data_IF_620447142596
#
_entry.id   IF_620447142596
#
_cell.length_a   1.000
_cell.length_b   1.000
_cell.length_c   1.000
_cell.angle_alpha   90.00
_cell.angle_beta   90.00
_cell.angle_gamma   90.00
#
_symmetry.space_group_name_H-M   'P 1'
#
loop_
_entity.id
_entity.type
_entity.pdbx_description
1 polymer ?
#
# COMPACT_ATOMS: atom_id res chain seq x y z
N UNK A 1 4.01 -45.34 -4.57
CA UNK A 1 2.65 -45.31 -4.73
C UNK A 1 1.97 -45.17 -2.89
N UNK A 2 2.21 -44.36 -2.40
CA UNK A 2 1.62 -44.78 -1.12
C UNK A 2 1.80 -42.71 -0.92
N UNK A 3 1.94 -42.12 -1.73
CA UNK A 3 2.38 -40.40 -1.02
C UNK A 3 1.12 -39.56 -1.49
N UNK A 4 0.35 -39.60 -2.68
CA UNK A 4 -0.44 -39.02 -3.06
C UNK A 4 -2.03 -39.52 -2.90
N UNK A 5 -2.09 -40.41 -1.79
CA UNK A 5 -3.64 -40.06 -1.02
C UNK A 5 -3.60 -40.03 0.68
N UNK A 6 -2.66 -39.29 0.80
CA UNK A 6 -2.27 -38.25 2.25
C UNK A 6 -3.01 -36.75 1.81
N UNK A 7 -2.74 -36.93 0.79
CA UNK A 7 -2.50 -34.66 0.76
C UNK A 7 -4.47 -34.41 0.05
N UNK A 8 -4.88 -35.83 -0.24
CA UNK A 8 -6.10 -35.57 -0.69
C UNK A 8 -7.25 -35.08 0.23
N UNK A 9 -7.10 -36.65 1.39
CA UNK A 9 -7.16 -36.11 2.70
C UNK A 9 -7.69 -34.95 3.30
N UNK A 10 -6.40 -34.23 3.28
CA UNK A 10 -6.20 -32.57 4.39
C UNK A 10 -6.98 -31.60 3.53
N UNK A 11 -7.25 -31.59 1.73
CA UNK A 11 -7.83 -30.76 1.36
C UNK A 11 -9.39 -30.91 1.31
N UNK A 12 -10.11 -31.83 2.02
CA UNK A 12 -11.34 -32.14 2.05
C UNK A 12 -12.18 -31.74 3.53
N UNK A 13 -11.07 -31.09 4.21
CA UNK A 13 -11.06 -30.89 5.64
C UNK A 13 -11.29 -29.27 5.58
N UNK A 14 -10.65 -28.50 4.43
CA UNK A 14 -11.15 -27.22 4.67
C UNK A 14 -12.17 -26.58 3.82
N UNK A 15 -12.61 -27.02 2.86
CA UNK A 15 -13.53 -26.97 1.92
C UNK A 15 -15.34 -27.46 2.57
N UNK A 16 -15.36 -27.35 4.26
CA UNK A 16 -16.36 -27.29 4.91
C UNK A 16 -16.46 -26.89 5.94
N UNK A 17 -16.11 -25.26 5.95
CA UNK A 17 -16.59 -24.26 7.01
C UNK A 17 -17.30 -23.01 6.63
N UNK A 18 -17.42 -23.27 4.82
CA UNK A 18 -18.17 -21.97 4.14
C UNK A 18 -19.78 -22.71 3.45
N UNK A 19 -20.56 -23.03 4.16
CA UNK A 19 -21.88 -22.59 3.87
C UNK A 19 -23.27 -23.38 4.75
N UNK A 20 -23.86 -22.62 5.34
CA UNK A 20 -25.33 -23.14 5.71
C UNK A 20 -25.50 -24.07 7.19
N UNK A 21 -25.51 -23.32 8.25
CA UNK A 21 -26.44 -23.40 8.80
C UNK A 21 -27.32 -22.95 9.98
N UNK A 22 -28.24 -22.72 9.47
CA UNK A 22 -29.55 -22.12 10.42
C UNK A 22 -29.91 -22.96 10.97
N UNK A 23 -30.05 -23.01 12.29
CA UNK A 23 -31.39 -23.45 12.38
C UNK A 23 -31.93 -22.89 13.88
N UNK A 24 -33.29 -22.37 14.12
CA UNK A 24 -33.81 -22.11 15.13
C UNK A 24 -34.13 -22.72 16.15
N UNK A 25 -34.57 -21.58 17.03
CA UNK A 25 -35.61 -21.65 18.21
C UNK A 25 -34.87 -23.08 19.68
N UNK A 26 -35.02 -22.43 21.40
CA UNK A 26 -35.74 -21.82 21.83
C UNK A 26 -35.06 -21.33 23.33
N UNK A 27 -35.60 -19.76 23.75
CA UNK A 27 -35.86 -19.74 25.34
C UNK A 27 -34.92 -19.67 25.95
N UNK A 28 -34.48 -18.90 26.35
CA UNK A 28 -33.74 -18.15 27.97
C UNK A 28 -33.06 -16.74 27.86
N UNK A 29 -33.88 -15.72 27.87
CA UNK A 29 -32.88 -14.52 28.03
C UNK A 29 -31.58 -14.55 29.34
N UNK A 30 -30.62 -14.34 28.95
CA UNK A 30 -29.92 -13.13 29.37
C UNK A 30 -28.51 -12.44 28.33
N UNK A 31 -28.33 -11.59 28.60
CA UNK A 31 -27.23 -10.33 27.84
C UNK A 31 -26.40 -10.61 27.31
N UNK A 32 -26.92 -10.31 25.39
CA UNK A 32 -25.40 -11.15 24.72
C UNK A 32 -25.45 -9.55 23.62
N UNK A 33 -25.82 -8.48 24.57
CA UNK A 33 -25.33 -7.70 23.87
C UNK A 33 -23.65 -7.33 23.94
N UNK A 34 -22.85 -7.44 22.83
CA UNK A 34 -21.42 -7.31 22.93
C UNK A 34 -20.76 -7.93 22.28
N UNK A 35 -20.48 -8.68 21.46
CA UNK A 35 -19.82 -9.44 20.36
C UNK A 35 -20.26 -9.43 19.20
N UNK A 36 -20.60 -8.31 17.86
CA UNK A 36 -20.83 -8.36 16.95
C UNK A 36 -20.68 -7.02 15.96
N UNK A 37 -19.88 -6.38 17.08
CA UNK A 37 -19.78 -4.89 16.73
C UNK A 37 -18.13 -4.60 16.51
N UNK A 38 -17.20 -5.12 16.06
CA UNK A 38 -15.93 -5.12 16.54
C UNK A 38 -15.12 -5.53 14.64
N UNK A 39 -16.10 -6.06 13.79
CA UNK A 39 -15.14 -5.94 12.18
C UNK A 39 -16.21 -4.91 11.37
N UNK A 40 -16.36 -3.62 11.58
CA UNK A 40 -17.07 -2.71 10.79
C UNK A 40 -16.80 -1.18 11.28
N UNK A 41 -15.42 -0.42 10.99
CA UNK A 41 -14.63 1.05 11.76
C UNK A 41 -13.11 0.28 12.46
N UNK A 42 -12.45 -0.54 11.43
CA UNK A 42 -11.35 0.36 11.41
C UNK A 42 -10.97 1.26 10.68
N UNK A 43 -11.37 2.29 10.78
CA UNK A 43 -10.71 3.38 10.26
C UNK A 43 -9.42 3.81 10.44
N UNK A 44 -8.17 2.72 10.08
CA UNK A 44 -7.10 2.95 10.71
C UNK A 44 -6.82 4.09 10.32
N UNK A 45 -6.77 5.38 11.31
CA UNK A 45 -5.85 6.44 11.18
C UNK A 45 -3.86 6.30 11.25
N UNK A 46 -3.80 5.06 11.45
CA UNK A 46 -2.69 4.53 10.68
C UNK A 46 -2.26 3.83 9.46
N UNK A 47 -0.52 3.38 9.34
CA UNK A 47 -0.78 2.63 7.89
C UNK A 47 0.59 3.65 7.21
N UNK A 48 0.78 2.81 6.25
CA UNK A 48 1.33 3.83 4.74
C UNK A 48 0.23 4.69 4.34
N UNK A 49 0.90 5.71 3.80
CA UNK A 49 -0.04 6.78 3.43
C UNK A 49 0.89 8.12 2.47
N UNK A 50 0.23 8.41 1.64
CA UNK A 50 1.21 9.79 1.20
C UNK A 50 0.51 11.26 1.98
N UNK A 51 2.03 11.87 2.38
CA UNK A 51 1.94 13.02 2.63
C UNK A 51 0.36 13.84 2.40
N UNK A 52 0.19 14.26 1.01
CA UNK A 52 -0.83 14.64 0.84
C UNK A 52 -2.33 13.73 -0.20
N UNK A 53 -3.55 13.86 -0.07
CA UNK A 53 -4.69 13.22 -0.73
C UNK A 53 -4.47 13.98 -2.00
N UNK A 54 -4.13 14.94 -1.92
CA UNK A 54 -4.46 15.34 -3.68
C UNK A 54 -3.39 16.96 -3.83
N UNK A 55 -2.63 17.17 -4.92
CA UNK A 55 -1.79 18.02 -5.16
C UNK A 55 -1.68 18.41 -7.19
N UNK A 56 -1.33 19.87 -6.97
CA UNK A 56 -1.34 20.42 -8.38
C UNK A 56 0.29 20.17 -8.92
N UNK A 57 0.11 19.90 -9.83
CA UNK A 57 1.51 19.83 -10.79
C UNK A 57 2.06 20.31 -12.29
N UNK A 58 2.61 20.54 -12.47
CA UNK A 58 3.00 21.14 -13.94
C UNK A 58 3.16 20.18 -15.09
N UNK A 59 2.94 20.45 -16.12
CA UNK A 59 3.18 19.50 -17.37
C UNK A 59 4.97 19.76 -17.86
N UNK A 60 5.39 18.33 -17.91
CA UNK A 60 6.88 18.33 -17.91
C UNK A 60 7.66 18.92 -17.44
N UNK A 61 7.24 18.48 -15.58
CA UNK A 61 7.88 18.67 -14.47
C UNK A 61 8.61 17.27 -13.86
N UNK A 62 9.49 17.83 -12.66
CA UNK A 62 9.95 16.59 -11.77
C UNK A 62 9.63 17.15 -10.32
N UNK A 63 8.97 16.11 -9.84
CA UNK A 63 8.26 16.08 -8.04
C UNK A 63 8.75 14.80 -7.71
N UNK A 64 8.23 15.08 -6.12
CA UNK A 64 8.41 14.16 -5.85
C UNK A 64 7.09 13.94 -4.19
N UNK A 65 6.65 12.85 -4.23
CA UNK A 65 5.85 12.64 -3.02
C UNK A 65 6.11 11.51 -1.99
N UNK A 66 5.64 12.59 -0.69
CA UNK A 66 6.45 11.77 0.38
C UNK A 66 5.52 10.60 0.91
N UNK A 67 5.55 9.36 1.39
CA UNK A 67 5.06 8.35 2.23
C UNK A 67 5.51 8.38 3.12
N UNK A 68 4.58 8.34 3.81
CA UNK A 68 4.48 8.56 5.54
C UNK A 68 3.92 6.95 6.18
N UNK A 69 4.10 6.69 7.43
CA UNK A 69 3.67 5.67 8.20
C UNK A 69 3.11 5.89 9.61
N UNK A 70 1.77 5.36 9.95
CA UNK A 70 1.71 6.28 11.12
C UNK A 70 0.83 5.26 12.33
N UNK A 71 1.02 5.02 13.37
CA UNK A 71 0.62 4.43 14.39
C UNK A 71 1.28 3.01 14.40
N UNK A 72 2.00 2.92 13.97
CA UNK A 72 2.99 1.31 13.93
C UNK A 72 3.07 1.26 15.37
N UNK A 73 2.25 -0.13 15.34
CA UNK A 73 2.09 -0.57 16.76
C UNK A 73 3.11 -1.72 17.43
N UNK A 74 4.11 -2.25 16.76
CA UNK A 74 5.12 -3.11 17.19
C UNK A 74 6.39 -2.59 16.07
N UNK A 75 8.18 -3.12 16.41
CA UNK A 75 8.99 -2.78 16.04
C UNK A 75 9.32 -3.51 15.37
N UNK A 76 8.94 -2.36 13.61
CA UNK A 76 9.25 -2.89 12.40
C UNK A 76 10.48 -3.20 11.93
N UNK A 77 10.86 -4.53 10.94
CA UNK A 77 12.08 -4.78 10.70
C UNK A 77 11.97 -5.07 9.38
N UNK A 78 10.91 -5.24 8.61
CA UNK A 78 10.72 -4.80 7.55
C UNK A 78 9.49 -4.44 7.29
N UNK A 79 9.15 -4.13 5.83
CA UNK A 79 8.03 -3.16 5.10
C UNK A 79 7.92 -3.49 3.50
N UNK A 80 7.02 -4.03 3.12
CA UNK A 80 6.69 -4.54 1.96
C UNK A 80 5.37 -3.67 1.08
N UNK A 81 5.39 -2.85 0.28
CA UNK A 81 4.40 -2.86 -0.39
C UNK A 81 4.61 -2.44 -2.11
N UNK A 82 3.41 -2.09 -2.68
CA UNK A 82 3.79 -1.80 -4.23
C UNK A 82 3.05 -0.51 -4.59
N UNK A 83 3.57 0.25 -5.50
CA UNK A 83 2.48 1.77 -5.76
C UNK A 83 2.29 1.44 -6.91
N UNK A 84 0.87 1.26 -7.28
CA UNK A 84 0.37 1.66 -8.60
C UNK A 84 0.00 3.01 -8.93
N UNK A 85 0.68 3.36 -10.72
CA UNK A 85 1.20 4.53 -10.89
C UNK A 85 -0.05 4.51 -12.24
N UNK A 86 -0.50 5.06 -12.49
CA UNK A 86 -1.62 5.29 -13.71
C UNK A 86 -2.63 4.22 -13.42
N UNK A 87 -3.32 3.25 -12.80
CA UNK A 87 -3.71 2.28 -12.60
C UNK A 87 -5.22 2.61 -12.40
N UNK A 88 -5.54 3.64 -12.13
CA UNK A 88 -7.00 3.93 -11.78
C UNK A 88 -7.66 4.06 -12.64
N UNK A 89 -9.08 3.75 -13.44
CA UNK A 89 -9.80 4.04 -14.36
C UNK A 89 -10.56 5.12 -15.33
N UNK A 90 -9.65 6.38 -14.11
CA UNK A 90 -9.86 7.61 -14.36
C UNK A 90 -8.59 8.23 -14.56
N UNK A 91 -7.38 7.50 -14.73
CA UNK A 91 -6.14 8.13 -14.77
C UNK A 91 -5.64 8.30 -16.23
N UNK A 92 -4.90 9.57 -16.16
CA UNK A 92 -4.37 10.22 -18.02
C UNK A 92 -3.07 9.37 -18.02
N UNK A 93 -2.68 8.59 -17.56
CA UNK A 93 -1.25 8.09 -17.91
C UNK A 93 0.01 9.02 -17.97
N UNK A 94 0.09 10.31 -16.98
CA UNK A 94 0.72 11.55 -17.06
C UNK A 94 2.22 11.50 -16.03
N UNK A 95 2.09 10.47 -15.56
CA UNK A 95 3.14 10.24 -14.55
C UNK A 95 4.15 8.97 -15.12
N UNK A 96 5.11 9.32 -15.14
CA UNK A 96 6.67 8.32 -15.18
C UNK A 96 7.48 7.90 -13.79
N UNK A 97 7.55 6.88 -13.45
CA UNK A 97 8.65 7.13 -12.41
C UNK A 97 9.93 7.02 -12.65
N UNK A 98 10.25 7.48 -11.68
CA UNK A 98 11.69 7.50 -11.87
C UNK A 98 12.93 7.01 -11.07
N UNK A 99 12.52 7.03 -10.32
CA UNK A 99 13.10 6.40 -8.82
C UNK A 99 12.17 6.14 -7.19
N UNK A 100 12.95 5.97 -6.06
CA UNK A 100 12.41 5.61 -4.54
C UNK A 100 13.61 6.11 -3.83
N UNK A 101 14.09 6.83 -3.11
CA UNK A 101 14.85 7.07 -2.23
C UNK A 101 13.95 7.08 -0.44
N UNK A 102 15.07 6.92 0.16
CA UNK A 102 15.09 6.91 1.83
C UNK A 102 14.49 8.13 1.93
N UNK A 103 13.52 8.34 3.24
CA UNK A 103 13.45 9.97 3.96
C UNK A 103 14.14 9.63 4.96
N UNK A 104 14.12 10.80 5.49
CA UNK A 104 15.00 11.02 7.12
C UNK A 104 14.32 10.34 8.28
N UNK A 105 13.42 9.27 8.01
CA UNK A 105 13.43 8.87 9.29
C UNK A 105 14.03 7.28 8.88
N UNK A 106 14.74 7.17 8.18
CA UNK A 106 15.36 5.95 8.01
C UNK A 106 17.18 6.19 7.32
N UNK A 107 17.20 7.52 8.23
CA UNK A 107 18.66 7.65 8.40
C UNK A 107 20.02 6.79 8.69
N UNK A 108 19.20 5.84 9.55
CA UNK A 108 20.45 4.72 10.16
C UNK A 108 20.54 3.33 8.56
N UNK A 109 22.12 3.59 8.43
CA UNK A 109 22.68 2.94 7.31
C UNK A 109 22.18 1.27 7.28
N UNK A 110 22.04 0.62 8.38
CA UNK A 110 21.05 -0.62 8.30
C UNK A 110 20.22 -0.80 7.80
N UNK A 111 19.32 0.56 7.40
CA UNK A 111 17.98 0.52 6.38
C UNK A 111 18.93 0.10 4.90
N UNK A 112 17.90 -0.39 4.24
CA UNK A 112 18.39 -1.01 2.74
C UNK A 112 17.03 -0.83 2.16
N UNK A 113 16.95 0.04 1.11
CA UNK A 113 15.50 0.14 0.24
C UNK A 113 15.76 -0.44 -0.94
N UNK A 114 15.08 -1.25 -1.51
CA UNK A 114 14.79 -2.13 -2.88
C UNK A 114 13.91 -1.66 -3.44
N UNK A 115 13.65 -1.57 -4.81
CA UNK A 115 12.38 -1.85 -5.87
C UNK A 115 12.29 -2.49 -7.02
N UNK A 116 11.45 -2.72 -7.56
CA UNK A 116 11.37 -3.15 -9.05
C UNK A 116 10.13 -2.68 -9.32
N UNK A 117 10.44 -2.13 -10.83
CA UNK A 117 9.17 -1.70 -11.96
C UNK A 117 8.37 -2.89 -13.01
N UNK A 118 7.37 -3.37 -12.37
CA UNK A 118 6.71 -3.88 -13.72
C UNK A 118 5.92 -2.80 -14.93
N UNK A 119 5.89 -2.60 -15.92
CA UNK A 119 5.28 -1.54 -16.99
C UNK A 119 3.62 -2.46 -17.19
N UNK A 120 3.06 -1.61 -17.54
CA UNK A 120 1.90 -2.87 -17.85
C UNK A 120 2.30 -2.52 -19.56
N UNK A 121 1.90 -4.08 -20.30
CA UNK A 121 2.50 -4.54 -21.18
C UNK A 121 1.76 -3.48 -22.27
N UNK A 122 0.88 -2.96 -22.63
CA UNK A 122 0.24 -1.94 -23.41
C UNK A 122 1.00 -0.74 -24.04
N UNK A 123 1.38 -0.79 -25.24
CA UNK A 123 2.32 -0.25 -25.86
C UNK A 123 2.58 1.39 -25.85
N UNK A 124 1.65 2.55 -25.04
CA UNK A 124 2.06 3.83 -24.74
C UNK A 124 1.26 4.13 -23.64
N UNK A 125 1.11 3.14 -22.51
CA UNK A 125 0.88 3.39 -21.79
C UNK A 125 2.32 3.93 -20.46
N UNK A 126 1.85 4.66 -19.92
CA UNK A 126 2.97 4.91 -18.14
C UNK A 126 2.22 4.14 -17.24
N UNK A 127 1.44 3.41 -17.22
CA UNK A 127 0.89 2.51 -16.00
C UNK A 127 2.05 1.56 -15.75
N UNK A 128 2.33 1.79 -14.54
CA UNK A 128 3.51 1.00 -13.87
C UNK A 128 2.84 0.29 -12.10
N UNK A 129 3.63 -0.47 -12.06
CA UNK A 129 3.50 -0.87 -10.73
C UNK A 129 4.70 -1.35 -9.98
N UNK A 130 5.20 -0.58 -9.09
CA UNK A 130 5.95 -0.46 -8.32
C UNK A 130 6.05 -1.23 -7.17
N UNK A 131 7.38 -2.08 -6.92
CA UNK A 131 7.10 -3.40 -5.70
C UNK A 131 8.66 -2.90 -4.81
N UNK A 132 8.11 -2.13 -3.55
CA UNK A 132 8.94 -1.73 -2.69
C UNK A 132 9.66 -3.12 -1.53
N UNK A 133 10.81 -2.97 -1.10
CA UNK A 133 10.99 -3.48 -0.30
C UNK A 133 12.37 -2.72 0.97
N UNK A 134 11.57 -2.26 1.65
CA UNK A 134 12.46 -1.40 3.16
C UNK A 134 12.82 -2.61 4.32
N UNK A 135 13.97 -2.95 4.38
CA UNK A 135 14.11 -3.94 5.67
C UNK A 135 15.45 -3.25 6.45
N UNK A 136 15.92 -3.61 7.91
CA UNK A 136 16.73 -3.07 8.73
C UNK A 136 17.67 -4.53 8.16
N UNK A 137 18.97 -4.36 8.13
CA UNK A 137 20.09 -5.69 7.87
C UNK A 137 20.50 -5.76 9.45
N UNK A 138 20.03 -4.71 10.18
CA UNK A 138 20.56 -5.11 11.80
C UNK A 138 19.43 -5.62 12.73
N UNK A 139 19.45 -6.85 13.66
CA UNK A 139 18.05 -7.36 14.13
C UNK A 139 17.33 -6.35 14.99
N UNK A 140 18.54 -5.86 15.97
CA UNK A 140 18.33 -4.56 16.82
C UNK A 140 17.75 -3.25 16.41
N UNK A 141 17.90 -2.93 15.22
CA UNK A 141 17.56 -1.51 14.80
C UNK A 141 16.63 -1.37 13.96
N UNK A 142 15.36 -2.05 14.14
CA UNK A 142 14.13 -2.06 13.80
C UNK A 142 13.40 -0.58 13.89
N UNK A 143 12.47 -0.26 13.08
CA UNK A 143 11.89 1.01 13.34
C UNK A 143 11.06 0.79 14.84
N UNK A 144 10.78 1.56 15.79
CA UNK A 144 10.18 1.97 16.67
C UNK A 144 8.70 2.10 16.82
N UNK A 145 7.86 1.83 17.63
CA UNK A 145 6.79 1.90 17.45
C UNK A 145 5.91 3.55 17.65
N UNK A 146 5.04 3.87 16.46
CA UNK A 146 5.47 5.05 16.14
C UNK A 146 4.92 6.08 14.90
N UNK A 147 4.83 7.39 14.44
CA UNK A 147 5.12 7.88 13.77
C UNK A 147 6.42 8.38 12.88
N UNK A 148 6.55 8.17 11.68
CA UNK A 148 7.11 8.55 10.66
C UNK A 148 6.43 8.92 9.53
N UNK A 149 6.75 10.75 9.24
CA UNK A 149 6.32 11.96 8.25
C UNK A 149 7.34 11.86 7.30
N UNK A 150 8.25 11.44 6.98
CA UNK A 150 9.30 11.12 5.56
C UNK A 150 9.80 9.78 5.76
N UNK A 151 9.54 8.83 5.10
CA UNK A 151 9.93 7.69 5.57
C UNK A 151 10.45 7.40 4.32
N UNK A 152 9.65 7.36 3.13
CA UNK A 152 10.05 7.15 1.70
C UNK A 152 9.58 7.96 0.90
N UNK A 153 10.22 8.56 -0.28
CA UNK A 153 9.97 9.49 -1.43
C UNK A 153 9.95 9.08 -2.42
N UNK A 154 9.07 8.94 -3.45
CA UNK A 154 8.50 8.50 -4.42
C UNK A 154 8.48 9.21 -5.35
N UNK A 155 9.73 9.56 -6.47
CA UNK A 155 10.12 10.52 -7.40
C UNK A 155 9.52 9.69 -8.22
N UNK A 156 8.94 11.43 -9.23
CA UNK A 156 8.35 11.16 -11.08
C UNK A 156 8.29 12.45 -11.85
N UNK A 157 8.20 11.94 -13.07
CA UNK A 157 7.81 13.41 -13.61
C UNK A 157 6.60 13.01 -14.74
N UNK A 158 5.95 14.59 -14.53
CA UNK A 158 5.03 14.76 -15.52
C UNK A 158 5.27 15.03 -17.04
N UNK A 159 4.25 14.50 -17.88
CA UNK A 159 4.87 14.22 -19.09
C UNK A 159 4.04 15.75 -19.70
N UNK A 160 4.34 15.87 -21.04
CA UNK A 160 3.93 16.98 -21.75
C UNK A 160 2.10 16.58 -21.82
N UNK A 161 1.28 17.68 -21.80
CA UNK A 161 0.20 17.48 -21.95
C UNK A 161 -0.32 18.19 -23.52
N UNK A 162 -1.14 17.36 -24.42
CA UNK A 162 -1.79 18.01 -25.82
C UNK A 162 -2.32 19.36 -25.97
N UNK A 163 -2.87 19.53 -25.01
CA UNK A 163 -3.73 20.85 -24.67
C UNK A 163 -3.31 21.69 -23.55
N UNK A 164 -2.52 22.64 -23.96
CA UNK A 164 -1.87 24.06 -22.46
C UNK A 164 -2.93 24.13 -21.56
N UNK A 165 -4.68 24.29 -21.71
CA UNK A 165 -5.35 24.88 -20.72
C UNK A 165 -6.33 23.47 -20.36
N UNK A 166 -5.77 22.37 -20.61
CA UNK A 166 -6.27 20.68 -19.75
C UNK A 166 -6.02 21.08 -18.56
N UNK A 167 -6.61 20.39 -17.47
CA UNK A 167 -6.28 19.45 -16.19
C UNK A 167 -6.51 18.09 -16.69
N UNK A 168 -5.49 17.80 -16.46
CA UNK A 168 -5.40 16.10 -16.44
C UNK A 168 -5.35 14.91 -15.26
N UNK A 169 -5.93 14.12 -14.84
CA UNK A 169 -5.44 13.75 -13.55
C UNK A 169 -5.01 12.45 -13.75
N UNK A 170 -3.53 12.29 -12.61
CA UNK A 170 -3.52 10.78 -12.55
C UNK A 170 -3.16 10.51 -11.06
N UNK A 171 -2.97 8.72 -11.08
CA UNK A 171 -2.74 8.91 -9.29
C UNK A 171 -1.78 8.09 -8.94
N UNK A 172 -1.15 7.92 -7.81
CA UNK A 172 -0.54 6.94 -7.50
C UNK A 172 -1.18 6.43 -5.93
N UNK A 173 -1.29 4.91 -6.09
CA UNK A 173 -2.07 4.70 -5.07
C UNK A 173 -1.20 3.51 -4.25
N UNK A 174 -0.75 3.21 -2.85
CA UNK A 174 -0.30 2.21 -2.02
C UNK A 174 -1.39 0.84 -1.83
N UNK A 175 -0.80 -0.24 -2.44
CA UNK A 175 -1.55 -1.54 -1.75
C UNK A 175 -1.15 -2.68 -1.83
N UNK A 176 -1.43 -3.89 -0.94
CA UNK A 176 -0.61 -4.57 -0.32
C UNK A 176 0.47 -4.50 0.72
N UNK A 177 0.13 -3.50 1.56
CA UNK A 177 1.15 -2.98 2.79
C UNK A 177 1.05 -4.18 4.09
N UNK A 178 2.07 -4.65 3.91
CA UNK A 178 2.74 -5.42 5.31
C UNK A 178 3.83 -5.15 5.70
N UNK A 179 3.91 -4.98 6.99
CA UNK A 179 5.14 -5.39 7.70
C UNK A 179 5.61 -6.52 8.33
N UNK A 180 6.69 -6.62 9.14
CA UNK A 180 6.83 -7.83 10.34
C UNK A 180 7.83 -7.36 11.50
N UNK A 181 7.60 -7.69 12.28
CA UNK A 181 9.02 -8.03 13.46
C UNK A 181 9.79 -8.66 12.59
N UNK A 182 11.03 -8.59 13.64
CA UNK A 182 12.43 -9.08 13.42
C UNK A 182 12.34 -10.96 13.56
N UNK A 183 11.54 -11.38 14.21
CA UNK A 183 10.86 -12.99 14.34
C UNK A 183 9.68 -13.40 13.21
N UNK A 184 9.34 -12.20 12.08
CA UNK A 184 9.07 -12.48 11.10
C UNK A 184 6.86 -12.43 11.29
N UNK A 185 6.66 -11.54 12.84
CA UNK A 185 5.00 -11.55 12.84
C UNK A 185 4.80 -10.62 12.67
N UNK A 186 3.73 -10.20 11.97
CA UNK A 186 3.10 -9.52 10.94
C UNK A 186 2.54 -8.10 11.80
N UNK A 187 2.40 -7.08 10.87
CA UNK A 187 2.51 -5.94 11.81
C UNK A 187 1.07 -5.28 10.95
N UNK A 188 -0.05 -4.58 11.21
CA UNK A 188 -0.71 -3.93 10.60
C UNK A 188 0.02 -2.73 10.32
N UNK A 189 -0.14 -2.18 9.17
CA UNK A 189 0.53 -1.06 8.51
C UNK A 189 -0.46 -0.49 6.77
N UNK A 190 -1.61 -1.22 7.49
CA UNK A 190 -3.04 -1.01 5.95
C UNK A 190 -3.76 0.66 6.50
N UNK A 191 -3.62 1.47 5.72
CA UNK A 191 -4.12 2.62 5.94
C UNK A 191 -5.41 2.50 4.88
N UNK A 192 -6.26 3.89 5.00
CA UNK A 192 -7.70 4.08 4.49
C UNK A 192 -7.17 5.73 3.18
N UNK A 193 -5.93 5.79 3.52
CA UNK A 193 -5.85 7.34 2.82
C UNK A 193 -4.07 7.01 2.43
N UNK A 194 -4.62 5.51 1.31
CA UNK A 194 -3.23 5.32 0.03
C UNK A 194 -3.41 5.56 -1.09
N UNK A 195 -4.00 7.04 -1.52
CA UNK A 195 -3.94 7.37 -2.52
C UNK A 195 -3.52 8.47 -2.85
N UNK A 196 -2.94 9.45 -3.68
CA UNK A 196 -2.35 10.40 -4.08
C UNK A 196 -3.13 10.88 -5.63
N UNK A 197 -3.84 12.23 -5.25
CA UNK A 197 -4.59 12.22 -6.79
C UNK A 197 -3.79 13.92 -6.95
N UNK A 198 -3.34 13.60 -8.37
CA UNK A 198 -2.43 14.76 -9.23
C UNK A 198 -2.94 15.05 -9.97
N UNK A 199 -3.55 16.63 -10.22
CA UNK A 199 -3.82 17.03 -11.29
C UNK A 199 -2.96 17.91 -12.00
N UNK A 200 -2.60 17.65 -13.45
CA UNK A 200 -1.52 18.11 -14.22
C UNK A 200 -2.13 19.04 -14.82
N UNK A 201 -1.28 20.21 -14.90
CA UNK A 201 -1.87 21.33 -15.54
C UNK A 201 -1.08 21.60 -16.23
N UNK A 202 -1.75 21.68 -18.14
CA UNK A 202 -0.78 22.67 -19.27
C UNK A 202 0.23 23.57 -18.51
N UNK A 203 0.98 23.84 -19.63
CA UNK A 203 1.85 24.87 -19.93
C UNK A 203 1.23 25.63 -20.52
N UNK A 204 0.73 27.40 -19.96
CA UNK A 204 0.55 28.59 -21.20
C UNK A 204 1.50 28.45 -22.04
N UNK A 205 1.30 28.73 -23.08
CA UNK A 205 2.67 28.94 -23.81
C UNK A 205 2.79 30.78 -23.68
#
# INVERSE_FOLDING_TARGET
>A
MFLLTKLTLLMNKITLIISGLILLFFSGGMAQDGMKSSLKNHQTNGGLKFESESVNRSANGTYSEIIQLFNLTGKAQAIQFRILINKASDDYDALIFKDIEKGSDLKDPGWLLDFNVIKDSSKNSNAEEVFVLLYNSNQNSGLQPGDYFDLVKVNYKTINLPDTKSIKKSSMKIVKAEASTFDGFPLLIQSTKDEIKINIEGKKK
#
